data_IF_713923717600
#
_entry.id   IF_713923717600
#
_cell.length_a   1.000
_cell.length_b   1.000
_cell.length_c   1.000
_cell.angle_alpha   90.00
_cell.angle_beta   90.00
_cell.angle_gamma   90.00
#
_symmetry.space_group_name_H-M   'P 1'
#
loop_
_entity.id
_entity.type
_entity.pdbx_description
1 polymer ?
#
# COMPACT_ATOMS: atom_id res chain seq x y z
N UNK A 1 28.40 -5.70 11.46
CA UNK A 1 26.96 -7.01 12.12
C UNK A 1 25.93 -6.46 11.95
N UNK A 2 25.68 -4.86 12.03
CA UNK A 2 24.73 -4.12 12.51
C UNK A 2 24.13 -4.15 10.65
N UNK A 3 24.71 -4.29 9.88
CA UNK A 3 23.74 -4.04 8.56
C UNK A 3 23.18 -5.28 7.86
N UNK A 4 23.80 -6.79 8.78
CA UNK A 4 23.04 -7.86 8.41
C UNK A 4 21.71 -7.54 8.82
N UNK A 5 21.84 -7.20 10.30
CA UNK A 5 20.42 -6.84 11.41
C UNK A 5 19.46 -5.91 10.49
N UNK A 6 19.81 -4.42 9.86
CA UNK A 6 19.18 -3.65 9.28
C UNK A 6 18.17 -4.71 8.06
N UNK A 7 19.10 -5.34 7.11
CA UNK A 7 18.78 -5.55 5.81
C UNK A 7 17.47 -7.26 6.84
N UNK A 8 18.18 -7.94 7.36
CA UNK A 8 17.02 -9.16 8.32
C UNK A 8 15.71 -8.21 8.25
N UNK A 9 16.10 -7.07 8.89
CA UNK A 9 14.77 -6.24 9.63
C UNK A 9 13.87 -6.13 8.12
N UNK A 10 14.20 -5.95 7.14
CA UNK A 10 13.86 -5.13 6.06
C UNK A 10 13.24 -6.25 4.89
N UNK A 11 13.56 -7.88 5.21
CA UNK A 11 13.49 -8.41 4.61
C UNK A 11 12.09 -9.22 5.17
N UNK A 12 11.94 -9.39 6.54
CA UNK A 12 10.59 -9.42 7.01
C UNK A 12 9.63 -8.64 6.94
N UNK A 13 9.96 -7.08 6.71
CA UNK A 13 8.95 -6.57 6.18
C UNK A 13 8.24 -6.82 4.88
N UNK A 14 9.04 -6.73 4.28
CA UNK A 14 8.79 -7.26 3.01
C UNK A 14 7.77 -8.97 3.00
N UNK A 15 7.89 -9.65 3.64
CA UNK A 15 7.00 -10.67 3.93
C UNK A 15 6.30 -10.22 4.33
N UNK A 16 6.03 -9.63 5.22
CA UNK A 16 4.72 -9.43 6.12
C UNK A 16 3.73 -9.05 5.20
N UNK A 17 4.44 -7.48 4.76
CA UNK A 17 3.63 -6.98 3.17
C UNK A 17 3.43 -7.95 1.85
N UNK A 18 3.73 -8.68 1.67
CA UNK A 18 3.57 -9.47 0.68
C UNK A 18 2.25 -10.22 1.50
N UNK A 19 2.25 -10.86 2.02
CA UNK A 19 1.05 -11.42 2.77
C UNK A 19 0.26 -11.06 3.08
N UNK A 20 0.37 -9.54 3.51
CA UNK A 20 -1.10 -8.71 3.81
C UNK A 20 -1.94 -9.03 2.55
N UNK A 21 -0.71 -7.88 1.52
CA UNK A 21 -1.35 -7.63 0.41
C UNK A 21 -2.10 -8.97 -0.45
N UNK A 22 -1.15 -9.98 -0.65
CA UNK A 22 -1.87 -11.35 -1.23
C UNK A 22 -3.37 -11.95 -0.60
N UNK A 23 -3.46 -11.41 1.23
CA UNK A 23 -4.42 -11.99 1.87
C UNK A 23 -5.76 -10.95 1.34
N UNK A 24 -5.89 -9.61 1.16
CA UNK A 24 -6.40 -8.78 0.93
C UNK A 24 -6.99 -9.16 -0.39
N UNK A 25 -6.19 -9.36 -1.33
CA UNK A 25 -7.07 -9.90 -2.61
C UNK A 25 -7.34 -9.14 -3.64
N UNK A 26 -7.16 -8.00 -3.95
CA UNK A 26 -7.48 -6.87 -4.57
C UNK A 26 -6.79 -6.88 -5.91
N UNK A 27 -5.52 -7.45 -6.32
CA UNK A 27 -5.18 -7.62 -7.30
C UNK A 27 -5.73 -8.33 -8.50
N UNK A 28 -6.59 -9.66 -7.52
CA UNK A 28 -7.77 -10.11 -8.58
C UNK A 28 -8.96 -9.96 -9.47
N UNK A 29 -9.12 -8.91 -8.16
CA UNK A 29 -10.50 -8.42 -8.56
C UNK A 29 -9.98 -6.84 -9.78
N UNK A 30 -9.00 -5.91 -9.10
CA UNK A 30 -8.48 -5.17 -9.89
C UNK A 30 -7.40 -5.35 -10.86
N UNK A 31 -7.43 -6.16 -11.63
CA UNK A 31 -6.97 -6.80 -12.58
C UNK A 31 -5.86 -5.42 -13.58
N UNK A 32 -6.63 -4.63 -13.64
CA UNK A 32 -5.97 -3.06 -14.45
C UNK A 32 -4.95 -2.51 -13.45
N UNK A 33 -5.38 -2.03 -12.08
CA UNK A 33 -4.13 -1.70 -11.47
C UNK A 33 -3.49 -2.02 -11.23
N UNK A 34 -2.18 -1.12 -11.23
CA UNK A 34 -0.78 -1.25 -10.46
C UNK A 34 -0.90 -2.55 -9.36
N UNK A 35 -0.38 -4.11 -9.37
CA UNK A 35 0.27 -4.74 -8.41
C UNK A 35 1.14 -4.39 -7.88
N UNK A 36 1.85 -3.06 -6.89
CA UNK A 36 3.29 -3.19 -6.78
C UNK A 36 3.31 -2.92 -5.50
N UNK A 37 2.99 -3.84 -4.17
CA UNK A 37 3.21 -3.34 -2.80
C UNK A 37 4.55 -3.49 -2.33
N UNK A 38 5.88 -3.99 -2.77
CA UNK A 38 6.74 -3.99 -2.50
C UNK A 38 7.58 -3.02 -3.15
N UNK A 39 7.12 -2.10 -4.33
CA UNK A 39 7.97 -0.75 -4.50
C UNK A 39 6.92 0.31 -4.13
N UNK A 40 5.68 0.29 -3.31
CA UNK A 40 5.26 1.36 -2.17
C UNK A 40 5.71 1.64 -1.18
N UNK A 41 6.26 0.16 -0.66
CA UNK A 41 7.19 -0.37 0.32
C UNK A 41 8.16 0.78 0.91
N UNK A 42 9.00 1.39 -0.60
CA UNK A 42 10.12 1.71 -0.93
C UNK A 42 9.84 3.10 0.09
N UNK A 43 8.48 4.11 0.39
CA UNK A 43 8.38 4.93 0.85
C UNK A 43 8.25 4.94 2.36
N UNK A 44 8.08 4.36 3.24
CA UNK A 44 8.08 3.83 3.90
C UNK A 44 9.37 3.66 4.28
N UNK A 45 10.09 3.03 3.72
CA UNK A 45 11.51 2.59 3.98
C UNK A 45 12.67 3.88 4.02
N UNK A 46 12.24 4.75 3.30
CA UNK A 46 12.99 6.20 2.99
C UNK A 46 12.68 7.06 4.00
N UNK A 47 11.43 6.91 4.60
CA UNK A 47 11.12 7.98 5.39
C UNK A 47 11.14 7.98 6.57
N UNK A 48 10.94 6.46 6.91
CA UNK A 48 11.37 5.94 8.76
C UNK A 48 13.02 5.09 8.15
N UNK A 49 13.63 6.07 8.44
CA UNK A 49 15.16 5.10 8.37
C UNK A 49 15.77 4.21 10.00
N UNK A 50 14.64 4.45 11.31
CA UNK A 50 15.34 3.96 12.27
C UNK A 50 14.54 2.75 12.44
N UNK A 51 16.40 1.64 12.14
CA UNK A 51 15.56 -0.17 12.02
C UNK A 51 14.52 0.04 13.39
N UNK A 52 14.16 0.67 14.37
CA UNK A 52 12.97 0.37 15.35
C UNK A 52 11.91 0.49 15.10
N UNK A 53 11.34 1.50 13.83
CA UNK A 53 10.39 1.66 13.30
C UNK A 53 10.08 0.94 12.16
N UNK A 54 10.21 -0.34 12.47
CA UNK A 54 9.74 -1.60 11.27
C UNK A 54 8.27 -1.92 11.35
N UNK A 55 7.80 -1.73 12.62
CA UNK A 55 6.32 -2.25 12.54
C UNK A 55 5.40 -0.73 12.10
N UNK A 56 5.92 0.65 12.13
CA UNK A 56 5.28 1.54 11.37
C UNK A 56 5.45 2.01 9.99
N UNK A 57 6.48 0.75 9.59
CA UNK A 57 7.11 0.90 8.41
C UNK A 57 5.93 0.20 7.18
N UNK A 58 5.46 -1.08 8.25
CA UNK A 58 4.53 -2.06 7.50
C UNK A 58 3.52 -1.23 7.44
N UNK A 59 2.95 -0.99 8.57
CA UNK A 59 1.78 0.02 8.77
C UNK A 59 1.83 1.34 7.90
N UNK A 60 2.41 1.98 7.06
CA UNK A 60 2.62 3.22 6.45
C UNK A 60 2.19 2.38 4.91
N UNK A 61 2.66 1.39 5.10
CA UNK A 61 2.61 1.05 3.33
C UNK A 61 1.30 0.49 3.08
N UNK A 62 0.60 -0.08 3.72
CA UNK A 62 -1.04 0.07 3.97
C UNK A 62 -2.00 0.91 3.24
N UNK A 63 -2.07 2.63 4.15
CA UNK A 63 -2.75 3.52 2.93
C UNK A 63 -1.91 4.28 1.85
N UNK A 64 -0.71 3.92 1.82
CA UNK A 64 -0.01 4.16 0.45
C UNK A 64 -0.12 3.24 -0.66
N UNK A 65 -0.31 1.68 -0.20
CA UNK A 65 -1.08 0.66 -1.23
C UNK A 65 -2.70 1.16 -2.13
N UNK A 66 -3.32 1.56 -0.91
CA UNK A 66 -4.63 1.75 -1.47
C UNK A 66 -4.52 3.19 -2.04
N UNK A 67 -3.70 4.00 -1.66
CA UNK A 67 -3.59 5.48 -2.46
C UNK A 67 -3.43 5.34 -3.97
N UNK A 68 -2.47 4.66 -3.93
CA UNK A 68 -2.31 4.38 -5.28
C UNK A 68 -3.43 3.28 -5.88
N UNK A 69 -3.61 2.80 -5.58
CA UNK A 69 -4.67 2.00 -6.05
C UNK A 69 -5.94 3.16 -6.30
N UNK A 70 -6.24 3.90 -5.29
CA UNK A 70 -7.40 4.76 -5.34
C UNK A 70 -7.10 5.70 -6.96
N UNK A 71 -5.63 6.20 -6.74
CA UNK A 71 -4.99 6.86 -7.88
C UNK A 71 -5.10 6.40 -9.27
N UNK A 72 -5.05 4.79 -9.76
CA UNK A 72 -5.23 4.17 -10.45
C UNK A 72 -6.96 4.05 -11.00
N UNK A 73 -7.55 3.94 -9.90
CA UNK A 73 -9.05 4.35 -9.97
C UNK A 73 -9.73 5.48 -11.01
N UNK A 74 -9.03 6.54 -10.50
CA UNK A 74 -9.63 7.65 -10.78
C UNK A 74 -8.86 8.33 -12.24
N UNK A 75 -7.47 8.01 -12.22
CA UNK A 75 -6.99 8.26 -13.28
C UNK A 75 -7.07 7.15 -14.39
N UNK A 76 -7.32 6.36 -14.47
CA UNK A 76 -7.25 5.09 -15.60
C UNK A 76 -8.09 4.26 -15.97
N UNK A 77 -8.99 4.13 -14.95
CA UNK A 77 -10.26 3.02 -14.57
C UNK A 77 -11.62 3.59 -14.48
N UNK A 78 -12.11 4.60 -14.03
CA UNK A 78 -13.75 5.15 -13.49
C UNK A 78 -13.52 5.88 -14.35
N UNK A 79 -15.30 5.56 -15.00
CA UNK A 79 -16.05 6.64 -15.62
C UNK A 79 -16.16 7.72 -14.41
N UNK A 80 -16.93 8.87 -14.64
CA UNK A 80 -16.98 10.29 -14.27
C UNK A 80 -18.46 9.47 -13.35
N UNK A 81 -19.60 9.20 -13.83
CA UNK A 81 -20.58 8.31 -12.82
C UNK A 81 -19.92 7.09 -11.43
N UNK A 82 -19.10 6.49 -11.76
CA UNK A 82 -18.32 5.56 -11.01
C UNK A 82 -17.40 6.18 -9.99
N UNK A 83 -16.45 7.12 -10.56
CA UNK A 83 -15.92 7.66 -9.42
C UNK A 83 -16.56 9.11 -8.33
N UNK A 84 -17.84 9.48 -8.80
CA UNK A 84 -18.75 10.21 -8.64
C UNK A 84 -19.27 9.14 -6.90
N UNK A 85 -19.97 8.14 -7.48
CA UNK A 85 -20.65 7.15 -6.63
C UNK A 85 -19.52 6.96 -5.41
N UNK A 86 -18.36 6.65 -5.71
CA UNK A 86 -17.01 6.13 -5.08
C UNK A 86 -16.58 7.35 -4.23
N UNK A 87 -16.57 8.56 -4.39
CA UNK A 87 -16.08 9.39 -3.31
C UNK A 87 -17.35 10.06 -2.94
N UNK A 88 -18.93 10.25 -2.92
CA UNK A 88 -19.88 9.85 -2.19
C UNK A 88 -19.80 8.94 -0.95
N UNK A 89 -19.24 8.07 -1.46
CA UNK A 89 -19.29 6.76 -0.37
C UNK A 89 -18.32 7.11 0.49
N UNK A 90 -17.01 7.58 0.30
CA UNK A 90 -15.99 7.80 1.15
C UNK A 90 -16.61 8.96 1.84
N UNK A 91 -16.78 9.91 1.54
CA UNK A 91 -17.32 11.32 2.11
C UNK A 91 -18.52 10.94 3.03
N UNK A 92 -19.63 10.03 2.71
CA UNK A 92 -20.32 9.71 4.04
C UNK A 92 -20.16 8.94 5.21
N UNK A 93 -18.62 8.09 5.06
CA UNK A 93 -18.37 7.02 6.01
C UNK A 93 -17.74 7.83 6.48
N UNK A 94 -16.93 9.18 6.34
CA UNK A 94 -16.10 10.17 6.89
C UNK A 94 -17.06 11.43 7.87
N UNK A 95 -18.27 11.39 7.10
CA UNK A 95 -19.26 12.12 8.13
C UNK A 95 -19.94 11.62 9.34
#
# INVERSE_FOLDING_TARGET
MEFNLVQTVHHQELVQVSRWWKHLGLAKELKLARDQPLKWHMWPMTALTDPSLSEQRVDLTKPISLIYLIDDIFDVYGTLDELTLFAEAVNRYAS
#
